data_IF_470571126048
#
_entry.id   IF_470571126048
#
_cell.length_a   1.000
_cell.length_b   1.000
_cell.length_c   1.000
_cell.angle_alpha   90.00
_cell.angle_beta   90.00
_cell.angle_gamma   90.00
#
_symmetry.space_group_name_H-M   'P 1'
#
loop_
_entity.id
_entity.type
_entity.pdbx_description
1 polymer ?
#
# COMPACT_ATOMS: atom_id res chain seq x y z
N UNK A 1 11.23 24.81 15.98
CA UNK A 1 9.94 23.58 15.68
C UNK A 1 9.23 24.21 14.58
N UNK A 2 9.74 23.78 13.41
CA UNK A 2 8.93 23.92 12.33
C UNK A 2 8.08 22.81 11.87
N UNK A 3 6.39 22.66 12.13
CA UNK A 3 5.71 21.77 11.56
C UNK A 3 6.10 20.21 12.09
N UNK A 4 6.94 19.73 13.15
CA UNK A 4 6.54 18.65 13.85
C UNK A 4 7.53 17.31 13.27
N UNK A 5 8.14 17.97 12.08
CA UNK A 5 9.22 16.77 11.67
C UNK A 5 10.43 17.17 12.39
N UNK A 6 11.21 15.74 13.15
CA UNK A 6 11.84 15.35 13.74
C UNK A 6 13.20 15.34 12.39
N UNK A 7 13.88 16.39 11.72
CA UNK A 7 15.07 16.09 10.80
C UNK A 7 16.03 15.89 11.65
N UNK A 8 16.31 14.72 11.71
CA UNK A 8 17.86 13.93 12.45
C UNK A 8 18.80 14.56 11.57
N UNK A 9 19.86 15.07 12.57
CA UNK A 9 20.84 15.83 12.15
C UNK A 9 21.75 15.39 10.95
N UNK A 10 21.33 13.99 10.53
CA UNK A 10 22.80 13.12 10.44
C UNK A 10 21.80 12.50 8.77
N UNK A 11 20.80 13.11 8.84
CA UNK A 11 19.76 12.88 6.91
C UNK A 11 19.00 11.68 7.26
N UNK A 12 19.15 10.82 8.66
CA UNK A 12 18.19 9.22 8.51
C UNK A 12 16.68 9.55 8.42
N UNK A 13 16.25 9.54 7.59
CA UNK A 13 14.78 9.46 6.69
C UNK A 13 13.86 8.30 7.25
N UNK A 14 15.12 7.56 7.62
CA UNK A 14 14.44 5.99 8.13
C UNK A 14 13.25 5.96 9.53
N UNK A 15 13.71 7.07 10.22
CA UNK A 15 12.30 7.13 11.15
C UNK A 15 11.10 7.52 10.80
N UNK A 16 11.25 8.39 9.59
CA UNK A 16 9.82 8.94 9.55
C UNK A 16 8.97 8.01 8.69
N UNK A 17 9.82 7.34 7.64
CA UNK A 17 9.38 6.25 6.88
C UNK A 17 8.81 5.36 7.57
N UNK A 18 9.34 4.78 8.91
CA UNK A 18 8.94 3.84 9.66
C UNK A 18 7.96 4.49 10.73
N UNK A 19 7.37 5.93 10.97
CA UNK A 19 6.35 6.07 11.58
C UNK A 19 5.48 6.33 10.67
N UNK A 20 5.46 6.37 9.03
CA UNK A 20 4.71 6.05 8.65
C UNK A 20 3.61 5.06 7.92
N UNK A 21 4.89 4.03 7.83
CA UNK A 21 4.32 2.58 7.86
C UNK A 21 3.77 2.38 8.68
N UNK A 22 3.84 2.92 10.36
CA UNK A 22 3.45 2.49 11.43
C UNK A 22 1.61 2.71 10.87
N UNK A 23 1.51 4.30 10.77
CA UNK A 23 0.45 4.92 10.56
C UNK A 23 -0.39 4.06 9.21
N UNK A 24 0.72 3.54 8.31
CA UNK A 24 -0.65 2.97 7.51
C UNK A 24 -0.91 1.38 7.50
N UNK A 25 -0.18 0.68 8.53
CA UNK A 25 -0.35 -0.38 9.17
C UNK A 25 -1.77 -0.25 10.26
N UNK A 26 -1.41 1.35 10.81
CA UNK A 26 -2.60 1.36 11.76
C UNK A 26 -3.98 1.47 10.96
N UNK A 27 -4.11 2.59 9.88
CA UNK A 27 -4.82 2.54 8.97
C UNK A 27 -5.35 1.13 8.14
N UNK A 28 -4.37 0.55 7.78
CA UNK A 28 -4.88 -1.11 7.21
C UNK A 28 -5.53 -1.70 8.73
N UNK A 29 -5.34 -1.96 9.66
CA UNK A 29 -5.45 -2.37 10.89
C UNK A 29 -6.80 -2.07 11.07
N UNK A 30 -7.53 -0.69 11.12
CA UNK A 30 -8.78 -0.53 11.02
C UNK A 30 -9.19 -0.65 10.26
N UNK A 31 -8.76 -1.11 8.42
CA UNK A 31 -9.42 -1.48 7.26
C UNK A 31 -9.48 -3.27 7.51
N UNK A 32 -9.03 -3.91 8.51
CA UNK A 32 -9.23 -5.37 8.75
C UNK A 32 -10.49 -5.70 8.97
N UNK A 33 -11.61 -5.09 9.43
CA UNK A 33 -12.40 -5.54 8.89
C UNK A 33 -13.46 -5.60 7.18
N UNK A 34 -13.04 -5.05 6.92
CA UNK A 34 -13.08 -5.23 5.33
C UNK A 34 -12.74 -6.79 5.00
N UNK A 35 -11.63 -7.27 4.92
CA UNK A 35 -11.79 -8.77 5.08
C UNK A 35 -12.89 -9.81 5.89
N UNK A 36 -13.05 -9.14 6.49
CA UNK A 36 -14.22 -10.16 7.61
C UNK A 36 -15.76 -9.92 7.06
N UNK A 37 -16.05 -8.36 6.52
CA UNK A 37 -17.33 -8.63 5.40
C UNK A 37 -17.67 -9.40 4.39
N UNK A 38 -18.64 -10.75 4.57
CA UNK A 38 -18.56 -11.67 3.87
C UNK A 38 -19.37 -10.94 2.77
N UNK A 39 -20.74 -10.46 3.33
CA UNK A 39 -21.80 -9.77 2.33
C UNK A 39 -21.31 -8.52 1.42
N UNK A 40 -19.70 -8.13 1.39
CA UNK A 40 -19.50 -6.97 0.42
C UNK A 40 -18.71 -7.57 -0.60
N UNK A 41 -19.09 -7.50 -2.00
CA UNK A 41 -18.36 -8.20 -3.29
C UNK A 41 -16.78 -7.46 -3.12
N UNK A 42 -16.22 -8.41 -3.46
CA UNK A 42 -14.75 -8.33 -3.78
C UNK A 42 -14.24 -6.82 -4.54
N UNK A 43 -14.75 -6.62 -5.34
CA UNK A 43 -15.11 -5.36 -6.22
C UNK A 43 -14.92 -4.15 -5.45
N UNK A 44 -16.15 -4.30 -4.25
CA UNK A 44 -16.51 -2.98 -3.84
C UNK A 44 -15.12 -2.47 -2.70
N UNK A 45 -14.46 -4.09 -2.38
CA UNK A 45 -13.73 -3.70 -1.37
C UNK A 45 -12.46 -3.82 -1.98
N UNK A 46 -12.01 -3.99 -2.72
CA UNK A 46 -10.94 -3.12 -3.93
C UNK A 46 -10.89 -1.88 -3.64
N UNK A 47 -12.44 -1.25 -4.51
CA UNK A 47 -12.50 0.45 -4.36
C UNK A 47 -12.36 0.82 -3.39
N UNK A 48 -13.00 0.13 -2.02
CA UNK A 48 -12.33 1.05 -0.58
C UNK A 48 -11.08 1.24 -0.68
N UNK A 49 -10.38 -0.54 -0.92
CA UNK A 49 -8.82 -0.32 -0.68
C UNK A 49 -8.00 0.80 -1.35
N UNK A 50 -8.63 0.78 -2.64
CA UNK A 50 -7.81 1.85 -3.77
C UNK A 50 -8.39 3.35 -3.35
N UNK A 51 -9.46 3.64 -2.79
CA UNK A 51 -9.41 4.90 -2.42
C UNK A 51 -8.80 5.55 -0.81
N UNK A 52 -8.87 4.51 0.08
CA UNK A 52 -8.56 4.55 1.74
C UNK A 52 -6.58 4.22 1.30
N UNK A 53 -6.15 3.07 0.99
CA UNK A 53 -5.02 2.84 1.31
C UNK A 53 -3.51 3.21 -0.33
N UNK A 54 -4.46 3.42 -1.23
CA UNK A 54 -3.71 3.59 -2.12
C UNK A 54 -2.53 5.42 -2.31
N UNK A 55 -3.42 6.18 -1.89
CA UNK A 55 -3.37 7.21 -1.36
C UNK A 55 -2.17 7.63 -0.02
N UNK A 56 -2.38 6.87 0.54
CA UNK A 56 -1.33 6.93 1.89
C UNK A 56 -0.25 6.13 1.39
N UNK A 57 -0.09 5.02 0.46
CA UNK A 57 1.04 4.48 0.14
C UNK A 57 1.74 4.96 -0.80
N UNK A 58 0.85 6.09 -1.91
CA UNK A 58 1.51 6.92 -2.98
C UNK A 58 2.20 8.41 -2.45
N UNK A 59 1.00 8.89 -1.52
CA UNK A 59 2.01 10.17 -1.21
C UNK A 59 3.46 9.95 -0.46
N UNK A 60 3.63 9.15 -0.03
CA UNK A 60 5.10 8.52 0.94
C UNK A 60 6.32 8.93 -0.61
N UNK A 61 6.01 8.34 -1.63
CA UNK A 61 6.35 8.35 -2.92
C UNK A 61 7.32 10.15 -3.26
N UNK A 62 5.83 10.95 -3.60
CA UNK A 62 5.71 12.20 -3.40
C UNK A 62 6.03 13.00 -2.91
N UNK A 63 6.90 12.88 -1.62
CA UNK A 63 7.12 13.92 -0.60
C UNK A 63 8.94 13.34 -0.68
N UNK A 64 9.47 12.50 -0.96
CA UNK A 64 11.02 12.02 -0.60
C UNK A 64 11.10 10.78 -2.06
N UNK A 65 12.15 11.18 -1.74
CA UNK A 65 13.27 10.28 -2.73
C UNK A 65 13.45 8.81 -2.17
N UNK A 66 12.45 7.63 -2.77
CA UNK A 66 12.55 6.36 -2.49
C UNK A 66 13.52 5.43 -2.31
N UNK A 67 13.52 5.04 -1.92
CA UNK A 67 15.34 3.72 -2.40
C UNK A 67 14.18 2.42 -2.91
N UNK A 68 15.25 1.35 -3.49
CA UNK A 68 14.64 0.59 -4.37
C UNK A 68 13.94 -0.50 -2.99
N UNK A 69 14.76 -0.41 -2.03
CA UNK A 69 14.25 -1.32 -1.08
C UNK A 69 13.29 -0.88 -0.44
N UNK A 70 12.80 0.59 -0.47
CA UNK A 70 11.47 1.15 0.33
C UNK A 70 10.15 0.63 -1.06
N UNK A 71 10.10 1.14 -2.05
CA UNK A 71 9.42 0.63 -2.81
C UNK A 71 9.28 -1.15 -2.96
N UNK A 72 10.49 -1.58 -2.98
CA UNK A 72 9.97 -3.21 -2.52
C UNK A 72 9.35 -3.60 -1.43
N UNK A 73 9.80 -2.98 0.19
CA UNK A 73 8.56 -2.89 1.29
C UNK A 73 7.14 -2.74 1.08
N UNK A 74 6.65 -1.48 -0.07
CA UNK A 74 5.74 -0.97 0.09
C UNK A 74 4.94 -2.19 -0.89
N UNK A 75 5.80 -2.63 -1.98
CA UNK A 75 4.89 -3.38 -2.98
C UNK A 75 4.67 -4.97 -2.31
N UNK A 76 5.53 -5.31 -1.16
CA UNK A 76 5.26 -6.34 -0.29
C UNK A 76 3.65 -6.24 0.98
N UNK A 77 3.95 -5.00 1.31
CA UNK A 77 3.25 -4.72 2.11
C UNK A 77 1.38 -4.65 1.17
N UNK A 78 1.60 -3.98 0.04
CA UNK A 78 0.38 -4.05 -0.98
C UNK A 78 -0.48 -5.38 -1.43
N UNK A 79 0.48 -6.07 -1.52
CA UNK A 79 0.21 -7.71 -1.95
C UNK A 79 -0.35 -8.49 -0.57
N UNK A 80 0.15 -7.80 0.60
CA UNK A 80 -0.47 -8.52 1.26
C UNK A 80 -1.31 -8.17 2.10
N UNK A 81 -1.93 -6.64 1.72
CA UNK A 81 -3.37 -6.24 2.22
C UNK A 81 -4.42 -6.94 1.12
N UNK A 82 -4.17 -7.10 -0.23
CA UNK A 82 -4.88 -7.45 -1.32
C UNK A 82 -5.46 -8.81 -1.24
N UNK A 83 -4.15 -9.82 -0.85
CA UNK A 83 -4.44 -10.97 -0.05
C UNK A 83 -5.45 -11.66 0.74
N UNK A 84 -5.47 -10.23 1.96
CA UNK A 84 -6.43 -10.67 2.75
C UNK A 84 -8.13 -9.80 2.47
N UNK A 85 -7.64 -8.64 1.48
CA UNK A 85 -9.49 -8.45 1.01
C UNK A 85 -9.89 -9.76 0.20
N UNK A 86 -9.11 -9.98 -0.65
CA UNK A 86 -9.71 -11.34 -1.22
C UNK A 86 -9.59 -12.60 -0.83
N UNK A 87 -9.41 -12.86 0.76
CA UNK A 87 -9.41 -13.91 1.41
C UNK A 87 -8.60 -15.03 0.80
N UNK A 88 -7.38 -14.59 0.20
CA UNK A 88 -6.30 -15.61 -0.20
C UNK A 88 -5.46 -16.05 0.82
N UNK A 89 -5.39 -17.27 0.88
CA UNK A 89 -4.60 -18.14 1.69
C UNK A 89 -3.39 -18.58 0.66
N UNK A 90 -2.19 -18.79 1.68
CA UNK A 90 -0.85 -18.97 0.88
C UNK A 90 -1.39 -20.52 0.33
N UNK A 91 -1.90 -21.10 0.97
CA UNK A 91 -2.11 -22.52 0.18
C UNK A 91 -3.18 -22.42 -1.02
N UNK A 92 -3.46 -21.07 -1.63
CA UNK A 92 -4.10 -21.29 -2.75
C UNK A 92 -3.52 -21.42 -3.61
N UNK A 93 -1.77 -20.89 -4.05
CA UNK A 93 -0.86 -20.85 -4.97
C UNK A 93 -1.25 -19.86 -5.90
N UNK A 94 -1.60 -18.28 -5.69
CA UNK A 94 -1.90 -17.43 -6.62
C UNK A 94 -1.03 -16.68 -6.68
N UNK A 95 -0.89 -16.20 -7.54
CA UNK A 95 0.07 -15.55 -8.64
C UNK A 95 -0.16 -13.69 -8.22
N UNK A 96 0.57 -12.78 -7.72
CA UNK A 96 0.51 -11.79 -7.22
C UNK A 96 -0.75 -11.01 -8.26
N UNK A 97 -0.16 -11.01 -9.86
CA UNK A 97 -0.84 -10.92 -10.69
C UNK A 97 -1.93 -11.14 -10.89
N UNK A 98 -2.30 -12.50 -10.65
CA UNK A 98 -3.96 -12.78 -10.04
C UNK A 98 -4.80 -12.49 -8.98
N UNK A 99 -3.90 -11.98 -8.04
CA UNK A 99 -4.51 -11.54 -7.21
C UNK A 99 -5.47 -9.91 -7.41
N UNK A 100 -4.14 -9.40 -7.49
CA UNK A 100 -4.94 -8.09 -8.67
C UNK A 100 -5.69 -8.18 -9.53
N UNK A 101 -5.71 -9.39 -10.41
CA UNK A 101 -6.75 -8.93 -11.26
C UNK A 101 -8.10 -9.31 -10.79
N UNK A 102 -8.34 -10.05 -10.06
CA UNK A 102 -9.05 -10.46 -8.88
C UNK A 102 -10.00 -9.42 -8.01
N UNK A 103 -9.15 -8.29 -7.61
CA UNK A 103 -9.63 -7.56 -7.09
C UNK A 103 -10.02 -6.31 -7.21
N UNK A 104 -8.95 -5.85 -8.76
CA UNK A 104 -9.73 -4.79 -9.57
C UNK A 104 -9.98 -4.78 -10.89
N UNK A 105 -10.15 -6.31 -11.13
CA UNK A 105 -10.92 -6.74 -12.20
C UNK A 105 -9.89 -6.07 -13.28
N UNK A 106 -10.38 -6.19 -15.32
CA UNK A 106 -9.99 -4.95 -15.96
C UNK A 106 -9.60 -3.42 -15.87
N UNK A 107 -9.66 -2.98 -14.62
CA UNK A 107 -9.17 -1.48 -14.34
C UNK A 107 -7.74 -1.31 -14.55
N UNK A 108 -7.13 -0.43 -15.28
CA UNK A 108 -6.24 0.10 -14.83
C UNK A 108 -5.16 0.56 -13.69
N UNK A 109 -5.60 -0.70 -13.10
CA UNK A 109 -4.74 -0.61 -11.23
C UNK A 109 -3.64 -0.95 -11.57
N UNK A 110 -2.72 -0.04 -12.21
CA UNK A 110 -1.00 -0.87 -11.76
C UNK A 110 -0.48 -1.01 -10.66
N UNK A 111 0.43 -1.94 -10.61
CA UNK A 111 1.22 -1.86 -9.97
C UNK A 111 1.67 -0.92 -8.81
N UNK A 112 1.44 -0.90 -7.61
CA UNK A 112 2.15 0.47 -6.58
C UNK A 112 3.85 0.66 -7.32
N UNK A 113 4.74 -0.17 -7.61
CA UNK A 113 6.25 -0.21 -7.75
C UNK A 113 6.13 0.11 -9.24
N UNK A 114 4.93 -0.08 -10.04
CA UNK A 114 4.56 0.96 -11.41
C UNK A 114 4.29 2.12 -11.39
N UNK A 115 3.56 2.31 -10.71
CA UNK A 115 2.92 3.94 -10.15
C UNK A 115 3.92 5.31 -9.68
N UNK A 116 4.63 4.24 -9.05
CA UNK A 116 6.00 4.94 -8.32
C UNK A 116 7.17 5.28 -9.47
N UNK A 117 7.59 4.16 -9.95
CA UNK A 117 8.37 4.20 -11.39
C UNK A 117 7.90 5.34 -12.35
N UNK A 118 6.36 5.81 -12.44
CA UNK A 118 6.04 6.36 -13.62
C UNK A 118 5.80 7.74 -13.38
N UNK A 119 5.92 8.18 -11.75
CA UNK A 119 6.15 9.24 -11.56
C UNK A 119 7.40 9.61 -10.67
N UNK A 120 8.49 9.42 -11.38
CA UNK A 120 9.72 9.94 -10.81
C UNK A 120 9.61 11.96 -10.64
N UNK A 121 9.14 12.09 -9.96
CA UNK A 121 9.23 13.57 -9.59
C UNK A 121 10.34 14.01 -10.00
N UNK A 122 10.32 15.41 -10.88
CA UNK A 122 11.45 16.37 -11.56
C UNK A 122 12.23 17.00 -10.29
#
# INVERSE_FOLDING_TARGET
MYLGSCISADGDLSGEINARIVKARAAYANLGYLGRLRDVSLAVKGRIYNWSMRPVLLYVCETWPLRVEDVRRLSVFDHRCLRRIADIQWQHHVSNAEVRHRVFEHRDDNAISVTILKHPLR
#
